data_IF_515873566898
#
_entry.id   IF_515873566898
#
_cell.length_a   1.000
_cell.length_b   1.000
_cell.length_c   1.000
_cell.angle_alpha   90.00
_cell.angle_beta   90.00
_cell.angle_gamma   90.00
#
_symmetry.space_group_name_H-M   'P 1'
#
loop_
_entity.id
_entity.type
_entity.pdbx_description
1 polymer ?
#
# COMPACT_ATOMS: atom_id res chain seq x y z
N UNK A 1 -20.19 -7.25 32.03
CA UNK A 1 -19.49 -6.00 31.01
C UNK A 1 -18.01 -6.58 30.66
N UNK A 2 -18.53 -7.02 29.21
CA UNK A 2 -17.16 -7.90 29.01
C UNK A 2 -16.99 -6.72 27.31
N UNK A 3 -15.76 -6.33 27.51
CA UNK A 3 -15.28 -5.63 26.30
C UNK A 3 -14.96 -6.74 25.08
N UNK A 4 -16.04 -6.24 23.78
CA UNK A 4 -15.93 -7.38 22.71
C UNK A 4 -14.09 -7.12 21.42
N UNK A 5 -13.92 -8.07 21.71
CA UNK A 5 -12.76 -8.56 20.78
C UNK A 5 -13.32 -9.38 19.45
N UNK A 6 -12.85 -8.76 18.09
CA UNK A 6 -12.73 -9.03 16.63
C UNK A 6 -13.94 -8.59 15.84
N UNK A 7 -13.20 -8.32 14.92
CA UNK A 7 -13.89 -8.24 13.48
C UNK A 7 -13.95 -6.70 12.69
N UNK A 8 -13.32 -6.47 11.77
CA UNK A 8 -12.90 -7.56 10.66
C UNK A 8 -12.07 -6.39 9.30
N UNK A 9 -10.74 -7.14 9.13
CA UNK A 9 -10.37 -7.21 7.07
C UNK A 9 -10.69 -6.64 6.80
N UNK A 10 -10.07 -5.31 5.98
CA UNK A 10 -8.91 -5.97 4.36
C UNK A 10 -7.88 -5.27 4.43
N UNK A 11 -7.06 -5.99 4.49
CA UNK A 11 -5.61 -5.49 3.74
C UNK A 11 -4.43 -6.62 3.93
N UNK A 12 -4.44 -7.81 4.11
CA UNK A 12 -3.58 -9.25 3.76
C UNK A 12 -3.06 -9.47 2.40
N UNK A 13 -3.02 -8.50 1.47
CA UNK A 13 -2.83 -8.42 -0.10
C UNK A 13 -1.39 -7.55 0.17
N UNK A 14 -0.84 -7.35 0.89
CA UNK A 14 1.01 -6.61 1.03
C UNK A 14 1.52 -6.56 2.94
N UNK A 15 2.38 -7.91 2.60
CA UNK A 15 2.72 -7.83 3.61
C UNK A 15 4.32 -7.08 3.79
N UNK A 16 3.71 -5.85 3.83
CA UNK A 16 4.81 -4.71 3.88
C UNK A 16 5.53 -5.22 4.83
N UNK A 17 6.96 -4.48 4.97
CA UNK A 17 7.95 -5.29 6.10
C UNK A 17 7.77 -3.69 7.39
N UNK A 18 7.64 -3.96 8.48
CA UNK A 18 7.68 -2.63 9.32
C UNK A 18 8.57 -1.58 9.23
N UNK A 19 9.48 -1.85 8.46
CA UNK A 19 10.66 -1.14 7.87
C UNK A 19 10.61 0.31 6.85
N UNK A 20 9.57 -0.58 5.86
CA UNK A 20 8.71 0.01 4.83
C UNK A 20 8.00 0.76 5.15
N UNK A 21 6.86 0.45 5.99
CA UNK A 21 5.49 0.95 6.53
C UNK A 21 5.82 2.15 6.77
N UNK A 22 7.26 1.83 8.10
CA UNK A 22 7.65 3.46 9.05
C UNK A 22 8.22 3.96 7.74
N UNK A 23 9.15 4.07 7.09
CA UNK A 23 9.55 4.28 5.82
C UNK A 23 8.31 5.81 4.87
N UNK A 24 7.73 4.85 4.73
CA UNK A 24 6.54 5.24 3.67
C UNK A 24 5.87 6.68 4.50
N UNK A 25 5.30 6.10 5.83
CA UNK A 25 4.72 6.84 6.93
C UNK A 25 5.74 8.42 7.14
N UNK A 26 6.31 8.29 7.25
CA UNK A 26 7.52 9.73 7.63
C UNK A 26 7.68 10.10 6.20
N UNK A 27 7.74 9.46 4.69
CA UNK A 27 7.58 10.45 4.00
C UNK A 27 6.63 11.38 3.32
N UNK A 28 5.25 10.33 3.86
CA UNK A 28 4.10 11.27 3.62
C UNK A 28 3.86 12.18 4.82
N UNK A 29 4.13 11.79 5.60
CA UNK A 29 4.07 13.19 6.79
C UNK A 29 5.06 14.16 6.34
N UNK A 30 6.04 14.05 6.04
CA UNK A 30 7.29 15.09 5.65
C UNK A 30 6.52 15.71 3.91
N UNK A 31 5.68 14.95 4.01
CA UNK A 31 5.18 15.77 2.29
C UNK A 31 3.80 16.21 2.76
N UNK A 32 3.19 16.05 4.02
CA UNK A 32 2.18 16.70 4.46
C UNK A 32 0.68 16.13 3.89
N UNK A 33 0.90 14.71 3.90
CA UNK A 33 -0.25 14.15 3.44
C UNK A 33 -0.66 13.18 4.74
N UNK A 34 -0.05 12.98 5.27
CA UNK A 34 -0.48 12.51 6.93
C UNK A 34 0.10 13.19 7.78
N UNK A 35 -0.74 13.19 9.06
CA UNK A 35 -0.48 13.56 10.07
C UNK A 35 -0.06 12.64 11.23
N UNK A 36 0.81 12.83 12.05
CA UNK A 36 1.18 11.86 13.18
C UNK A 36 0.73 12.85 14.89
N UNK A 37 -0.02 11.76 15.20
CA UNK A 37 -0.55 12.28 16.48
C UNK A 37 -0.14 11.55 17.65
N UNK A 38 0.82 11.62 18.44
CA UNK A 38 0.65 11.16 19.91
C UNK A 38 -0.19 10.97 21.14
N UNK A 39 -0.69 10.22 21.29
CA UNK A 39 -1.22 10.60 23.09
C UNK A 39 -0.73 9.98 23.99
N UNK A 40 -0.44 10.85 25.01
CA UNK A 40 0.38 10.39 26.39
C UNK A 40 -0.17 9.38 27.33
N UNK A 41 -0.48 8.77 26.40
CA UNK A 41 -1.32 7.21 27.82
C UNK A 41 -0.52 6.37 28.14
N UNK A 42 -0.50 5.84 28.90
CA UNK A 42 0.28 4.19 29.64
C UNK A 42 -0.81 2.90 28.56
N UNK A 43 0.18 2.01 27.86
CA UNK A 43 1.46 2.34 26.98
C UNK A 43 0.87 3.56 25.91
N UNK A 44 2.29 4.23 25.79
CA UNK A 44 1.94 5.14 24.61
C UNK A 44 1.23 4.50 23.36
N UNK A 45 0.26 5.31 22.52
CA UNK A 45 -0.40 5.57 20.81
C UNK A 45 -0.22 6.05 20.63
N UNK A 46 0.11 5.91 18.90
CA UNK A 46 0.42 6.63 18.06
C UNK A 46 -0.16 6.73 16.88
N UNK A 47 -1.31 7.65 16.12
CA UNK A 47 -2.27 7.72 15.29
C UNK A 47 -1.69 8.49 14.21
N UNK A 48 -1.53 7.83 12.90
CA UNK A 48 -2.09 8.44 11.51
C UNK A 48 -2.74 8.76 10.84
N UNK A 49 -3.70 10.02 10.65
CA UNK A 49 -4.76 10.46 9.83
C UNK A 49 -3.77 10.97 8.72
N UNK A 50 -4.37 10.77 7.50
CA UNK A 50 -4.73 11.87 6.24
C UNK A 50 -4.66 13.22 6.55
N UNK A 51 -4.12 14.69 6.07
CA UNK A 51 -4.54 15.31 6.36
C UNK A 51 -5.29 15.93 5.28
N UNK A 52 -5.87 17.34 5.19
CA UNK A 52 -6.70 17.72 4.23
C UNK A 52 -6.18 17.38 2.78
N UNK A 53 -4.79 18.00 2.41
CA UNK A 53 -4.10 17.62 1.30
C UNK A 53 -4.08 16.15 0.86
N UNK A 54 -3.83 15.60 2.25
CA UNK A 54 -3.42 13.84 1.80
C UNK A 54 -5.14 12.58 1.19
N UNK A 55 -6.25 14.04 1.80
CA UNK A 55 -7.69 13.31 1.12
C UNK A 55 -7.88 13.76 -0.39
N UNK A 56 -7.37 14.57 -0.61
CA UNK A 56 -7.17 15.11 -2.39
C UNK A 56 -6.86 13.98 -2.86
N UNK A 57 -5.84 12.87 -2.43
CA UNK A 57 -5.34 11.77 -3.14
C UNK A 57 -6.10 10.58 -3.40
N UNK A 58 -7.23 10.89 -2.92
CA UNK A 58 -8.65 9.75 -2.87
C UNK A 58 -9.38 9.59 -4.51
N UNK A 59 -9.69 10.49 -5.03
CA UNK A 59 -9.68 10.96 -6.10
C UNK A 59 -9.25 10.31 -7.53
N UNK A 60 -7.60 11.27 -7.34
CA UNK A 60 -6.85 10.22 -8.37
C UNK A 60 -6.44 8.98 -8.46
N UNK A 61 -5.85 8.55 -6.79
CA UNK A 61 -6.29 7.32 -6.39
C UNK A 61 -6.88 5.94 -6.66
N UNK A 62 -8.27 6.47 -7.01
CA UNK A 62 -9.49 5.91 -7.08
C UNK A 62 -9.19 5.80 -8.75
N UNK A 63 -9.14 6.86 -9.53
CA UNK A 63 -9.01 6.63 -10.71
C UNK A 63 -8.11 5.97 -11.27
N UNK A 64 -7.19 5.63 -11.03
CA UNK A 64 -5.81 4.83 -11.28
C UNK A 64 -6.45 3.56 -10.75
N UNK A 65 -6.85 3.24 -10.19
CA UNK A 65 -7.35 1.71 -9.56
C UNK A 65 -8.55 1.58 -10.63
N UNK A 66 -9.17 2.13 -11.06
CA UNK A 66 -10.60 1.63 -12.02
C UNK A 66 -9.80 1.69 -13.46
N UNK A 67 -9.09 2.24 -13.39
CA UNK A 67 -8.38 2.15 -14.90
C UNK A 67 -7.12 0.93 -14.75
N UNK A 68 -6.60 1.08 -13.56
CA UNK A 68 -5.72 -0.51 -13.39
C UNK A 68 -6.11 -1.62 -13.38
N UNK A 69 -8.26 -1.74 -13.19
CA UNK A 69 -8.90 -2.84 -13.06
C UNK A 69 -9.65 -3.29 -14.64
N UNK A 70 -9.51 -2.05 -14.57
CA UNK A 70 -10.09 -2.35 -16.76
C UNK A 70 -8.94 -2.52 -17.43
N UNK A 71 -7.54 -2.38 -17.18
CA UNK A 71 -6.75 -3.15 -18.25
C UNK A 71 -5.79 -3.89 -17.54
N UNK A 72 -6.48 -4.73 -16.05
CA UNK A 72 -4.99 -5.52 -15.86
C UNK A 72 -5.18 -6.85 -16.54
N UNK A 73 -5.94 -7.23 -17.66
CA UNK A 73 -5.68 -8.46 -18.42
C UNK A 73 -4.93 -8.39 -19.59
N UNK A 74 -5.24 -6.62 -20.25
CA UNK A 74 -4.29 -6.43 -21.10
C UNK A 74 -2.93 -6.35 -20.74
N UNK A 75 -2.44 -5.84 -19.41
CA UNK A 75 -1.41 -5.46 -18.29
C UNK A 75 -0.57 -7.11 -18.13
N UNK A 76 -1.47 -8.07 -17.84
CA UNK A 76 -1.07 -9.06 -18.07
C UNK A 76 -0.64 -9.75 -19.08
N UNK A 77 -1.43 -9.96 -20.35
CA UNK A 77 -1.24 -10.38 -21.66
C UNK A 77 0.10 -9.19 -22.37
N UNK A 78 0.62 -8.12 -22.21
CA UNK A 78 1.69 -7.82 -22.59
C UNK A 78 2.75 -7.93 -21.48
N UNK A 79 3.05 -8.45 -20.14
CA UNK A 79 3.54 -8.92 -19.87
C UNK A 79 3.74 -10.55 -19.89
N UNK A 80 3.26 -11.05 -20.92
CA UNK A 80 3.30 -12.58 -20.98
C UNK A 80 3.88 -12.72 -22.42
N UNK A 81 3.37 -11.66 -23.51
CA UNK A 81 4.25 -11.47 -24.57
C UNK A 81 5.72 -10.98 -24.36
N UNK A 82 5.80 -10.22 -23.44
CA UNK A 82 7.20 -10.32 -23.06
C UNK A 82 8.00 -11.15 -22.31
N UNK A 83 7.55 -12.15 -21.86
CA UNK A 83 8.11 -13.46 -21.13
C UNK A 83 8.29 -14.46 -22.49
N UNK A 84 9.61 -14.55 -22.97
CA UNK A 84 10.13 -15.63 -23.74
C UNK A 84 10.77 -16.92 -22.62
N UNK A 85 9.95 -17.88 -22.44
CA UNK A 85 10.68 -18.84 -21.51
C UNK A 85 12.01 -19.26 -22.11
N UNK A 86 12.32 -19.27 -23.25
CA UNK A 86 13.50 -19.23 -24.12
C UNK A 86 14.77 -19.18 -23.85
N UNK A 87 14.40 -18.05 -22.82
CA UNK A 87 15.69 -17.13 -22.20
C UNK A 87 16.83 -17.04 -21.10
N UNK A 88 16.21 -18.72 -21.09
CA UNK A 88 16.90 -19.37 -19.48
C UNK A 88 17.53 -20.50 -20.01
N UNK A 89 18.04 -20.86 -21.31
CA UNK A 89 18.92 -21.63 -21.73
C UNK A 89 20.18 -21.77 -22.32
N UNK A 90 21.02 -20.75 -22.26
CA UNK A 90 22.65 -20.70 -22.64
C UNK A 90 23.66 -19.89 -21.54
N UNK A 91 24.12 -21.46 -20.64
CA UNK A 91 24.58 -21.30 -19.90
C UNK A 91 25.32 -22.31 -19.13
N UNK A 92 25.23 -24.00 -19.96
CA UNK A 92 26.04 -24.71 -19.53
C UNK A 92 27.08 -25.09 -20.30
N UNK A 93 28.50 -24.26 -20.21
CA UNK A 93 29.48 -25.28 -20.93
C UNK A 93 30.50 -25.00 -19.27
#
# INVERSE_FOLDING_TARGET
MIPRESGTSAASALSVSQKVLTHTLRELERHGLVERKVYPVTPPKVEYSLTELGLTLQEPLTHLSRWAETHIADLEKALAAQYDPTSISEGSK
#
